data_IF_963482930358
#
_entry.id   IF_963482930358
#
_cell.length_a   1.000
_cell.length_b   1.000
_cell.length_c   1.000
_cell.angle_alpha   90.00
_cell.angle_beta   90.00
_cell.angle_gamma   90.00
#
_symmetry.space_group_name_H-M   'P 1'
#
loop_
_entity.id
_entity.type
_entity.pdbx_description
1 polymer ?
#
# COMPACT_ATOMS: atom_id res chain seq x y z
N UNK A 1 -24.43 4.71 1.50
CA UNK A 1 -23.55 5.69 1.99
C UNK A 1 -21.97 5.02 2.12
N UNK A 2 -21.20 5.16 1.22
CA UNK A 2 -19.65 4.32 1.98
C UNK A 2 -19.14 4.96 3.04
N UNK A 3 -18.81 3.72 4.02
CA UNK A 3 -18.03 4.36 5.41
C UNK A 3 -16.60 4.67 5.09
N UNK A 4 -16.59 6.37 5.45
CA UNK A 4 -15.19 6.71 5.12
C UNK A 4 -14.55 6.53 6.26
N UNK A 5 -13.18 6.28 6.05
CA UNK A 5 -12.53 5.51 6.75
C UNK A 5 -11.36 6.90 7.22
N UNK A 6 -10.87 7.34 8.48
CA UNK A 6 -9.63 7.77 8.46
C UNK A 6 -7.98 7.14 8.72
N UNK A 7 -7.35 7.29 8.12
CA UNK A 7 -6.27 6.44 8.14
C UNK A 7 -4.95 6.92 9.17
N UNK A 8 -4.61 6.46 9.98
CA UNK A 8 -3.50 6.92 10.98
C UNK A 8 -2.19 5.84 11.06
N UNK A 9 -1.03 6.49 10.19
CA UNK A 9 -0.22 5.76 10.24
C UNK A 9 1.16 5.84 11.35
N UNK A 10 1.16 4.45 11.38
CA UNK A 10 1.54 3.40 12.80
C UNK A 10 3.07 3.69 12.12
N UNK A 11 3.58 3.21 11.54
CA UNK A 11 4.82 2.61 11.31
C UNK A 11 4.86 2.81 9.33
N UNK A 12 5.97 3.36 9.02
CA UNK A 12 6.32 3.53 7.46
C UNK A 12 7.83 3.02 7.26
N UNK A 13 7.88 1.98 6.25
CA UNK A 13 9.09 1.89 5.36
C UNK A 13 8.98 2.66 4.11
N UNK A 14 10.34 3.21 3.15
CA UNK A 14 10.42 3.70 2.21
C UNK A 14 11.28 3.35 1.17
N UNK A 15 10.95 3.55 -0.19
CA UNK A 15 11.93 2.98 -1.43
C UNK A 15 11.74 4.56 -2.03
N UNK A 16 12.54 5.29 -2.54
CA UNK A 16 12.70 6.77 -3.45
C UNK A 16 12.72 6.04 -4.39
N UNK A 17 12.22 6.30 -5.30
CA UNK A 17 12.32 6.01 -6.81
C UNK A 17 12.81 7.17 -8.02
N UNK A 18 13.47 6.94 -8.88
CA UNK A 18 13.64 8.21 -9.93
C UNK A 18 12.59 9.30 -9.98
N UNK A 19 13.16 10.78 -10.60
CA UNK A 19 11.85 11.39 -10.75
C UNK A 19 11.49 11.97 -9.16
N UNK A 20 12.04 11.43 -7.88
CA UNK A 20 11.44 12.18 -6.25
C UNK A 20 10.53 11.55 -6.16
N UNK A 21 10.21 10.34 -7.15
CA UNK A 21 8.71 9.61 -6.31
C UNK A 21 9.41 9.08 -5.21
N UNK A 22 8.47 8.36 -4.20
CA UNK A 22 8.63 7.24 -3.15
C UNK A 22 7.31 6.52 -2.67
N UNK A 23 7.38 5.14 -2.86
CA UNK A 23 6.92 4.41 -2.85
C UNK A 23 6.85 3.86 -1.16
N UNK A 24 5.76 3.84 -0.53
CA UNK A 24 5.54 3.83 1.20
C UNK A 24 5.22 2.78 1.28
N UNK A 25 5.48 1.71 2.17
CA UNK A 25 5.08 0.67 2.89
C UNK A 25 4.50 0.97 4.24
N UNK A 26 3.29 1.15 4.91
CA UNK A 26 3.00 1.72 5.92
C UNK A 26 2.21 0.14 6.65
N UNK A 27 2.23 0.54 7.70
CA UNK A 27 1.18 0.51 8.84
C UNK A 27 -0.20 0.40 9.67
N UNK A 28 -0.94 0.92 9.62
CA UNK A 28 -1.81 1.81 9.78
C UNK A 28 -3.13 1.18 10.61
N UNK A 29 -3.75 2.23 11.44
CA UNK A 29 -5.08 2.10 11.98
C UNK A 29 -5.92 2.97 10.70
N UNK A 30 -7.02 2.07 10.78
CA UNK A 30 -8.05 2.56 9.84
C UNK A 30 -8.98 2.73 10.86
N UNK A 31 -9.49 3.89 11.21
CA UNK A 31 -11.03 4.43 12.22
C UNK A 31 -12.04 4.52 11.15
N UNK A 32 -13.11 3.50 10.73
CA UNK A 32 -14.37 3.93 10.34
C UNK A 32 -15.51 4.80 11.20
N UNK A 33 -16.39 5.14 10.25
CA UNK A 33 -17.25 6.56 10.95
C UNK A 33 -18.26 5.78 11.86
N UNK A 34 -18.42 4.49 11.99
CA UNK A 34 -19.35 3.73 12.83
C UNK A 34 -18.29 3.01 13.93
N UNK A 35 -17.18 3.71 14.14
CA UNK A 35 -16.63 3.63 15.43
C UNK A 35 -15.63 2.18 15.08
N UNK A 36 -15.83 1.10 14.24
CA UNK A 36 -15.03 -0.02 13.76
C UNK A 36 -13.12 0.65 13.94
N UNK A 37 -12.70 -0.28 13.83
CA UNK A 37 -11.20 -0.09 14.13
C UNK A 37 -10.52 -1.29 13.41
N UNK A 38 -9.93 -1.18 12.27
CA UNK A 38 -9.02 -2.03 11.80
C UNK A 38 -7.61 -1.55 11.84
N UNK A 39 -6.56 -3.04 11.82
CA UNK A 39 -5.16 -2.18 11.53
C UNK A 39 -4.64 -3.36 10.05
N UNK A 40 -3.95 -2.74 9.31
CA UNK A 40 -3.40 -3.52 8.10
C UNK A 40 -2.10 -2.21 7.62
N UNK A 41 -1.51 -3.48 6.94
CA UNK A 41 -0.93 -2.73 5.76
C UNK A 41 -1.15 -2.21 4.42
N UNK A 42 -0.36 -1.19 3.84
CA UNK A 42 -0.34 -0.83 2.54
C UNK A 42 0.49 -0.32 1.95
N UNK A 43 0.31 -0.79 0.73
CA UNK A 43 1.52 0.16 -0.59
C UNK A 43 0.51 1.67 -0.79
N UNK A 44 1.46 2.74 -0.76
CA UNK A 44 1.03 3.95 -1.19
C UNK A 44 1.94 4.68 -1.50
N UNK A 45 1.66 5.36 -2.44
CA UNK A 45 2.72 6.49 -3.76
C UNK A 45 3.15 7.83 -2.57
N UNK A 46 3.78 8.59 -2.92
CA UNK A 46 4.09 9.66 -2.31
C UNK A 46 5.30 10.84 -3.47
N UNK A 47 4.28 11.80 -4.36
CA UNK A 47 4.96 12.78 -5.02
C UNK A 47 6.31 12.86 -4.91
N UNK A 48 6.91 13.58 -6.13
CA UNK A 48 7.89 14.37 -5.57
C UNK A 48 7.93 15.34 -4.75
N UNK A 49 6.56 16.06 -4.73
CA UNK A 49 6.22 17.36 -3.53
C UNK A 49 6.08 16.75 -2.04
N UNK A 50 6.60 15.58 -2.05
CA UNK A 50 5.62 15.21 -0.50
C UNK A 50 4.22 14.63 -0.20
N UNK A 51 3.74 15.16 -0.99
CA UNK A 51 1.97 14.90 -0.88
C UNK A 51 2.08 13.02 -0.91
N UNK A 52 0.96 12.42 0.09
CA UNK A 52 0.49 11.28 -0.37
C UNK A 52 -0.28 11.08 -1.60
N UNK A 53 -0.20 10.69 -2.94
CA UNK A 53 -0.87 10.00 -3.55
C UNK A 53 -2.08 8.77 -2.97
N UNK A 54 -3.60 8.99 -2.18
CA UNK A 54 -4.31 8.33 -2.12
C UNK A 54 -4.98 7.61 -3.59
N UNK A 55 -5.00 6.70 -3.78
CA UNK A 55 -5.13 6.25 -4.63
C UNK A 55 -6.98 5.65 -3.90
N UNK A 56 -8.23 5.67 -4.88
CA UNK A 56 -9.36 5.10 -4.31
C UNK A 56 -9.24 3.67 -4.22
N UNK A 57 -9.38 2.84 -3.14
CA UNK A 57 -9.73 1.32 -3.58
C UNK A 57 -8.39 0.97 -3.43
N UNK A 58 -7.78 1.26 -2.40
CA UNK A 58 -6.05 0.36 -1.62
C UNK A 58 -6.85 -0.55 -0.53
N UNK A 59 -6.91 -1.79 -1.15
CA UNK A 59 -7.13 -3.00 -0.22
C UNK A 59 -6.33 -2.30 1.12
N UNK A 60 -7.10 -2.74 1.99
CA UNK A 60 -6.19 -3.04 3.71
C UNK A 60 -5.48 -4.47 3.44
N UNK A 61 -4.53 -4.68 3.91
CA UNK A 61 -3.68 -5.84 3.96
C UNK A 61 -3.58 -6.38 5.40
N UNK A 62 -4.33 -7.37 5.89
CA UNK A 62 -4.67 -7.51 7.00
C UNK A 62 -2.56 -7.87 8.28
N UNK A 63 -2.26 -8.54 7.52
CA UNK A 63 -1.08 -9.76 8.21
C UNK A 63 0.07 -9.68 6.91
N UNK A 64 1.24 -9.81 7.26
CA UNK A 64 2.32 -10.24 6.35
C UNK A 64 2.19 -10.97 5.52
N UNK A 65 1.77 -12.30 6.38
CA UNK A 65 1.75 -13.52 6.14
C UNK A 65 0.46 -13.57 4.60
N UNK A 66 0.00 -12.77 4.94
CA UNK A 66 -0.98 -12.41 3.67
C UNK A 66 -0.70 -12.67 2.49
N UNK A 67 0.42 -11.45 2.64
CA UNK A 67 1.16 -10.71 1.43
C UNK A 67 1.93 -11.59 1.12
N UNK A 68 3.34 -12.60 1.83
CA UNK A 68 3.61 -13.46 1.29
C UNK A 68 3.19 -14.80 0.50
N UNK A 69 1.77 -15.11 1.45
CA UNK A 69 1.15 -16.01 0.65
C UNK A 69 0.97 -15.54 -1.10
N UNK A 70 0.44 -14.47 -1.28
CA UNK A 70 -0.17 -13.85 -2.49
C UNK A 70 1.25 -13.83 -3.41
N UNK A 71 2.19 -12.91 -2.90
CA UNK A 71 3.45 -13.07 -3.57
C UNK A 71 4.05 -14.43 -4.16
N UNK A 72 4.01 -15.55 -3.16
CA UNK A 72 4.43 -16.84 -3.23
C UNK A 72 3.24 -17.33 -4.45
N UNK A 73 2.28 -17.16 -4.29
CA UNK A 73 1.17 -17.68 -5.41
C UNK A 73 1.56 -17.61 -6.55
N UNK A 74 1.80 -15.55 -6.88
CA UNK A 74 2.18 -14.91 -8.19
C UNK A 74 2.98 -15.30 -8.69
N UNK A 75 4.13 -15.94 -7.86
CA UNK A 75 5.23 -16.72 -8.46
C UNK A 75 5.15 -18.06 -9.02
N UNK A 76 4.31 -18.73 -8.39
CA UNK A 76 4.18 -20.04 -8.59
C UNK A 76 3.18 -20.02 -9.54
N UNK A 77 2.33 -19.56 -10.00
CA UNK A 77 1.70 -19.40 -11.23
C UNK A 77 2.30 -18.70 -12.66
N UNK A 78 3.72 -18.10 -12.21
CA UNK A 78 4.48 -17.77 -13.02
C UNK A 78 4.40 -16.22 -13.70
N UNK A 79 3.46 -15.30 -12.81
CA UNK A 79 3.71 -14.01 -13.07
C UNK A 79 4.07 -13.02 -12.44
N UNK A 80 4.38 -13.50 -11.11
CA UNK A 80 5.10 -12.75 -10.37
C UNK A 80 6.28 -12.18 -10.50
N UNK A 81 6.99 -12.31 -11.45
CA UNK A 81 8.03 -11.30 -11.78
C UNK A 81 8.02 -10.57 -13.50
N UNK A 82 6.78 -10.54 -13.88
CA UNK A 82 5.96 -9.65 -14.88
C UNK A 82 6.45 -8.33 -14.47
N UNK A 83 7.41 -7.44 -15.18
CA UNK A 83 7.04 -5.87 -14.70
C UNK A 83 7.14 -5.13 -16.09
N UNK A 84 7.20 -3.92 -15.90
CA UNK A 84 7.34 -3.05 -16.99
C UNK A 84 8.61 -1.94 -16.59
N UNK A 85 9.51 -2.25 -17.60
CA UNK A 85 10.83 -1.64 -17.84
C UNK A 85 10.45 -0.15 -18.22
N UNK A 86 9.06 0.27 -18.50
CA UNK A 86 8.71 1.91 -18.62
C UNK A 86 8.54 3.02 -17.61
N UNK A 87 8.00 2.28 -16.43
CA UNK A 87 8.00 2.78 -15.07
C UNK A 87 9.29 2.98 -14.71
N UNK A 88 9.85 4.19 -15.19
CA UNK A 88 10.96 4.73 -14.59
C UNK A 88 10.49 6.23 -13.92
N UNK A 89 10.77 6.47 -12.78
CA UNK A 89 10.06 6.26 -11.98
C UNK A 89 10.73 5.90 -10.22
#
# INVERSE_FOLDING_TARGET
>A
MGVQARVHVIKSTEKKMDGGWTLCFQWCAYNYSDGGQQKGYRFIWRRPDGTLQGARGQARLPTMDLIHEMLEQAKREGWGYIGDAKDDY
#
